data_IF_305735139267
#
_entry.id   IF_305735139267
#
_cell.length_a   1.000
_cell.length_b   1.000
_cell.length_c   1.000
_cell.angle_alpha   90.00
_cell.angle_beta   90.00
_cell.angle_gamma   90.00
#
_symmetry.space_group_name_H-M   'P 1'
#
loop_
_entity.id
_entity.type
_entity.pdbx_description
1 polymer ?
#
# COMPACT_ATOMS: atom_id res chain seq x y z
N UNK A 1 -26.26 12.21 -48.13
CA UNK A 1 -25.37 12.82 -46.87
C UNK A 1 -24.95 12.03 -45.75
N UNK A 2 -23.37 11.44 -45.67
CA UNK A 2 -23.46 10.91 -44.55
C UNK A 2 -22.90 11.48 -43.50
N UNK A 3 -23.50 10.88 -42.22
CA UNK A 3 -23.74 11.52 -41.18
C UNK A 3 -22.30 10.99 -40.84
N UNK A 4 -21.58 11.67 -40.30
CA UNK A 4 -20.06 11.76 -39.62
C UNK A 4 -20.17 11.52 -38.22
N UNK A 5 -20.73 10.50 -37.31
CA UNK A 5 -20.78 10.85 -35.78
C UNK A 5 -18.99 10.71 -35.25
N UNK A 6 -18.80 12.00 -35.04
CA UNK A 6 -17.89 12.32 -34.08
C UNK A 6 -18.28 12.03 -32.77
N UNK A 7 -17.16 11.16 -32.21
CA UNK A 7 -17.35 10.27 -30.88
C UNK A 7 -16.53 11.20 -30.27
N UNK A 8 -16.72 12.51 -29.56
CA UNK A 8 -16.02 13.33 -28.92
C UNK A 8 -15.83 11.95 -27.34
N UNK A 9 -14.28 11.55 -27.27
CA UNK A 9 -14.40 11.06 -26.03
C UNK A 9 -14.01 11.75 -25.03
N UNK A 10 -14.66 12.44 -24.30
CA UNK A 10 -14.73 13.57 -23.08
C UNK A 10 -13.44 12.46 -22.26
N UNK A 11 -11.59 13.20 -22.07
CA UNK A 11 -11.09 13.06 -21.32
C UNK A 11 -11.06 13.95 -20.22
N UNK A 12 -12.10 13.03 -19.50
CA UNK A 12 -11.79 14.04 -17.87
C UNK A 12 -10.33 13.85 -17.57
N UNK A 13 -9.44 14.56 -17.20
CA UNK A 13 -8.09 14.20 -16.14
C UNK A 13 -8.47 14.10 -15.41
N UNK A 14 -8.18 12.53 -14.91
CA UNK A 14 -8.07 11.52 -14.09
C UNK A 14 -6.93 12.18 -13.07
N UNK A 15 -7.20 12.84 -12.31
CA UNK A 15 -6.51 13.14 -11.28
C UNK A 15 -6.42 11.83 -10.33
N UNK A 16 -4.88 10.78 -11.34
CA UNK A 16 -4.76 9.64 -10.23
C UNK A 16 -3.64 9.96 -9.18
N UNK A 17 -4.32 9.91 -8.19
CA UNK A 17 -3.76 10.07 -6.69
C UNK A 17 -3.27 8.90 -6.51
N UNK A 18 -2.04 7.81 -6.44
CA UNK A 18 -1.35 7.00 -5.74
C UNK A 18 -1.94 7.18 -4.22
N UNK A 19 -2.90 5.50 -4.35
CA UNK A 19 -3.74 5.47 -3.16
C UNK A 19 -2.55 4.85 -2.15
N UNK A 20 -1.55 6.15 -1.62
CA UNK A 20 -0.17 5.81 -0.78
C UNK A 20 -0.55 6.35 0.41
N UNK A 21 -1.69 6.69 0.80
CA UNK A 21 -1.81 7.27 2.02
C UNK A 21 -3.50 6.77 2.62
N UNK A 22 -3.56 6.91 3.76
CA UNK A 22 -4.92 6.63 4.33
C UNK A 22 -5.94 7.29 3.91
N UNK A 23 -6.61 7.31 3.96
CA UNK A 23 -8.02 8.23 3.46
C UNK A 23 -8.47 8.68 4.94
N UNK A 24 -8.15 9.85 5.31
CA UNK A 24 -8.43 10.10 6.59
C UNK A 24 -9.30 11.22 6.85
N UNK A 25 -10.31 10.83 7.96
CA UNK A 25 -11.51 11.57 7.92
C UNK A 25 -11.46 12.72 8.91
N UNK A 26 -12.60 14.07 8.72
CA UNK A 26 -11.90 15.07 9.53
C UNK A 26 -12.29 15.14 10.72
N UNK A 27 -10.96 16.29 11.05
CA UNK A 27 -10.91 16.37 12.45
C UNK A 27 -12.07 16.25 13.66
N UNK A 28 -12.78 17.00 13.13
CA UNK A 28 -14.85 17.32 13.30
C UNK A 28 -15.40 15.82 13.33
N UNK A 29 -15.16 15.00 12.14
CA UNK A 29 -15.55 13.67 12.02
C UNK A 29 -14.75 12.52 13.31
N UNK A 30 -13.71 12.51 13.35
CA UNK A 30 -12.97 12.08 14.01
C UNK A 30 -13.48 12.15 15.64
N UNK A 31 -13.47 13.40 16.59
CA UNK A 31 -14.15 13.65 17.59
C UNK A 31 -15.46 13.09 17.98
N UNK A 32 -16.39 13.44 16.82
CA UNK A 32 -17.98 12.66 17.18
C UNK A 32 -17.90 11.38 17.30
N UNK A 33 -16.80 10.67 16.69
CA UNK A 33 -16.74 9.40 16.20
C UNK A 33 -16.25 8.64 17.56
N UNK A 34 -15.20 9.42 18.46
CA UNK A 34 -15.19 8.94 19.63
C UNK A 34 -16.54 8.96 21.23
N UNK A 35 -16.71 10.74 20.70
CA UNK A 35 -17.97 10.64 21.77
C UNK A 35 -19.16 9.62 21.49
N UNK A 36 -19.67 9.37 20.17
CA UNK A 36 -20.62 8.23 20.11
C UNK A 36 -19.63 6.44 20.48
N UNK A 37 -18.46 6.09 20.01
CA UNK A 37 -17.81 4.98 20.73
C UNK A 37 -17.97 4.95 21.91
N UNK A 38 -17.95 6.18 22.58
CA UNK A 38 -18.49 6.14 24.26
C UNK A 38 -19.32 5.74 24.77
N UNK A 39 -20.77 6.02 23.74
CA UNK A 39 -22.22 5.96 23.68
C UNK A 39 -22.57 4.63 23.34
N UNK A 40 -22.01 3.82 22.55
CA UNK A 40 -22.28 2.79 22.07
C UNK A 40 -21.54 1.39 22.43
N UNK A 41 -20.55 1.74 23.31
CA UNK A 41 -19.99 0.25 23.81
C UNK A 41 -20.81 -0.54 24.76
N UNK A 42 -22.04 -0.42 24.98
CA UNK A 42 -23.01 -1.31 25.33
C UNK A 42 -23.06 -3.12 24.52
N UNK A 43 -21.86 -3.91 24.89
CA UNK A 43 -21.42 -5.04 24.85
C UNK A 43 -21.24 -5.34 23.10
N UNK A 44 -20.25 -6.44 22.74
CA UNK A 44 -19.57 -6.82 21.80
C UNK A 44 -21.42 -7.92 21.58
N UNK A 45 -22.37 -7.67 20.46
CA UNK A 45 -23.14 -8.48 20.24
C UNK A 45 -22.89 -9.62 19.24
N UNK A 46 -22.55 -10.69 19.92
CA UNK A 46 -21.65 -11.76 19.48
C UNK A 46 -22.52 -12.61 18.37
N UNK A 47 -24.04 -11.96 18.07
CA UNK A 47 -24.41 -12.31 17.15
C UNK A 47 -24.80 -11.37 16.44
N UNK A 48 -24.16 -10.40 15.87
CA UNK A 48 -24.29 -9.58 15.28
C UNK A 48 -23.53 -10.17 13.73
N UNK A 49 -24.74 -9.92 12.24
CA UNK A 49 -23.99 -10.88 11.36
C UNK A 49 -22.80 -10.65 10.83
N UNK A 50 -22.02 -11.06 10.56
CA UNK A 50 -20.83 -10.70 9.94
C UNK A 50 -20.64 -10.22 8.55
N UNK A 51 -21.65 -9.33 8.63
CA UNK A 51 -21.90 -7.98 7.27
C UNK A 51 -22.39 -6.96 7.95
N UNK A 52 -22.38 -6.36 8.82
CA UNK A 52 -22.75 -4.79 9.57
C UNK A 52 -21.87 -4.42 8.75
N UNK A 53 -22.03 -3.32 7.03
CA UNK A 53 -21.32 -2.79 6.41
C UNK A 53 -20.95 -1.60 7.18
N UNK A 54 -22.36 -0.84 8.07
CA UNK A 54 -22.01 0.04 9.10
C UNK A 54 -21.12 -0.17 10.15
N UNK A 55 -21.15 -0.99 10.85
CA UNK A 55 -20.23 -1.73 11.89
C UNK A 55 -18.77 -1.35 11.33
N UNK A 56 -18.53 -2.15 9.99
CA UNK A 56 -17.09 -2.11 9.45
C UNK A 56 -16.40 -1.13 9.06
N UNK A 57 -17.32 -0.09 8.34
CA UNK A 57 -17.21 1.49 7.94
C UNK A 57 -16.61 2.28 9.10
N UNK A 58 -17.29 1.76 10.77
CA UNK A 58 -16.98 2.44 11.66
C UNK A 58 -15.72 1.91 12.68
N UNK A 59 -15.52 0.99 12.52
CA UNK A 59 -13.88 -0.32 12.82
C UNK A 59 -12.73 0.99 12.15
N UNK A 60 -13.13 0.86 10.73
CA UNK A 60 -11.89 1.57 9.55
C UNK A 60 -11.62 2.93 10.18
N UNK A 61 -12.81 3.64 10.28
CA UNK A 61 -12.88 5.08 10.46
C UNK A 61 -12.12 5.19 11.84
N UNK A 62 -12.33 4.47 12.73
CA UNK A 62 -11.98 4.55 14.03
C UNK A 62 -10.32 4.62 13.80
N UNK A 63 -10.05 3.32 12.98
CA UNK A 63 -8.07 3.34 13.12
C UNK A 63 -7.57 4.20 12.38
N UNK A 64 -8.71 4.95 10.96
CA UNK A 64 -7.78 5.73 10.56
C UNK A 64 -8.05 7.47 11.37
N UNK A 65 -8.65 7.48 12.08
CA UNK A 65 -8.63 8.32 13.05
C UNK A 65 -7.35 8.25 14.17
N UNK A 66 -7.31 7.04 15.11
CA UNK A 66 -6.39 6.61 15.69
C UNK A 66 -4.78 6.50 15.04
N UNK A 67 -4.78 6.14 13.96
CA UNK A 67 -3.36 6.69 12.87
C UNK A 67 -2.90 8.22 12.80
N UNK A 68 -4.21 8.39 12.82
CA UNK A 68 -3.93 10.40 12.77
C UNK A 68 -3.07 10.77 13.30
N UNK A 69 -3.64 10.02 14.91
CA UNK A 69 -3.04 10.65 16.11
C UNK A 69 -1.54 9.61 16.79
N UNK A 70 -1.23 9.26 15.76
CA UNK A 70 0.57 8.68 16.00
C UNK A 70 0.01 7.42 16.74
N UNK A 71 -1.30 6.80 16.88
CA UNK A 71 -1.74 5.59 18.17
C UNK A 71 -1.71 4.43 16.85
N UNK A 72 -0.33 4.14 16.23
CA UNK A 72 -0.47 3.21 14.92
C UNK A 72 -0.93 2.03 15.45
N UNK A 73 -0.69 1.22 16.49
CA UNK A 73 -0.76 0.05 17.06
C UNK A 73 -2.02 -0.23 17.80
N UNK A 74 -2.61 0.35 17.82
CA UNK A 74 -4.25 0.62 18.41
C UNK A 74 -4.96 0.63 16.85
N UNK A 75 -4.58 1.79 15.91
CA UNK A 75 -5.52 1.58 14.41
C UNK A 75 -4.82 0.31 14.16
N UNK A 76 -4.02 -0.77 14.03
CA UNK A 76 -3.81 -1.77 13.21
C UNK A 76 -4.72 -2.69 14.12
N UNK A 77 -5.40 -2.71 15.53
CA UNK A 77 -5.64 -3.58 15.83
C UNK A 77 -7.42 -3.08 14.97
N UNK A 78 -7.69 -2.16 15.27
CA UNK A 78 -9.11 -1.78 14.73
C UNK A 78 -9.38 -2.21 13.07
N UNK A 79 -8.11 -1.99 12.31
CA UNK A 79 -8.49 -2.64 11.00
C UNK A 79 -8.35 -4.41 11.11
N UNK A 80 -7.38 -4.68 11.59
CA UNK A 80 -7.62 -6.35 12.49
C UNK A 80 -9.29 -6.81 12.53
N UNK A 81 -9.44 -6.01 13.75
CA UNK A 81 -11.01 -6.77 14.31
C UNK A 81 -11.93 -5.97 12.35
N UNK A 82 -11.96 -5.25 12.45
CA UNK A 82 -12.54 -4.70 10.61
C UNK A 82 -12.58 -6.20 9.63
N UNK A 83 -11.08 -6.26 9.53
CA UNK A 83 -11.03 -7.30 8.51
C UNK A 83 -11.33 -8.87 9.15
N UNK A 84 -11.28 -9.29 10.53
CA UNK A 84 -12.20 -9.95 10.81
C UNK A 84 -13.73 -10.65 10.71
N UNK A 85 -14.26 -9.11 10.14
CA UNK A 85 -15.39 -8.90 9.90
C UNK A 85 -15.77 -8.80 8.14
N UNK A 86 -14.95 -9.08 7.38
CA UNK A 86 -15.10 -9.43 6.31
C UNK A 86 -14.36 -8.19 5.54
N UNK A 87 -14.42 -6.84 6.08
CA UNK A 87 -14.12 -5.64 5.93
C UNK A 87 -12.82 -6.02 4.97
N UNK A 88 -12.52 -5.81 3.69
CA UNK A 88 -11.87 -5.55 2.35
C UNK A 88 -10.70 -4.55 2.76
N UNK A 89 -11.76 -3.15 3.12
CA UNK A 89 -10.59 -2.11 3.30
C UNK A 89 -9.37 -2.56 4.64
N UNK A 90 -10.54 -2.43 5.73
CA UNK A 90 -9.66 -3.24 7.01
C UNK A 90 -8.65 -4.12 6.93
N UNK A 91 -9.15 -4.86 5.85
CA UNK A 91 -7.65 -6.35 5.73
C UNK A 91 -6.51 -5.55 4.96
N UNK A 92 -6.92 -4.36 3.62
CA UNK A 92 -5.80 -4.16 3.30
C UNK A 92 -4.94 -3.13 4.10
N UNK A 93 -5.37 -2.00 5.29
CA UNK A 93 -4.87 -1.57 5.85
C UNK A 93 -3.81 -2.10 6.89
N UNK A 94 -4.68 -3.04 7.99
CA UNK A 94 -4.50 -4.23 8.57
C UNK A 94 -3.05 -4.63 7.56
N UNK A 95 -3.41 -5.38 6.52
CA UNK A 95 -2.22 -6.42 6.10
C UNK A 95 -0.54 -5.09 5.92
N UNK A 96 -1.33 -4.13 5.59
CA UNK A 96 0.17 -3.42 4.82
C UNK A 96 0.76 -2.82 5.55
N UNK A 97 -0.04 -1.98 7.12
CA UNK A 97 0.30 -1.61 8.12
C UNK A 97 1.45 -2.49 9.27
N UNK A 98 0.44 -3.69 9.75
CA UNK A 98 1.58 -4.68 10.38
C UNK A 98 2.36 -5.08 9.33
N UNK A 99 2.70 -5.20 8.06
CA UNK A 99 4.15 -5.73 7.91
C UNK A 99 4.85 -4.68 7.58
N UNK A 100 4.84 -2.87 7.62
CA UNK A 100 5.78 -2.49 7.49
C UNK A 100 6.04 -1.78 8.63
N UNK A 101 5.17 -2.11 9.71
CA UNK A 101 5.58 -1.57 11.00
C UNK A 101 5.98 -2.79 11.87
N UNK A 102 6.27 -3.98 11.40
CA UNK A 102 6.31 -5.27 11.97
C UNK A 102 7.63 -5.06 13.04
N UNK A 103 7.79 -5.23 14.08
CA UNK A 103 8.52 -5.49 14.65
C UNK A 103 9.07 -6.60 15.52
N UNK A 104 8.43 -8.10 14.62
CA UNK A 104 8.94 -9.32 14.41
C UNK A 104 8.65 -9.84 13.25
N UNK A 105 9.19 -11.37 13.22
CA UNK A 105 8.80 -12.15 11.98
C UNK A 105 7.18 -12.67 12.16
N UNK A 106 6.38 -12.54 13.28
CA UNK A 106 5.24 -13.31 13.03
C UNK A 106 4.14 -11.96 12.65
N UNK A 107 4.59 -10.70 13.12
CA UNK A 107 4.03 -9.46 12.40
C UNK A 107 3.81 -9.46 11.41
N UNK A 108 5.00 -9.68 10.62
CA UNK A 108 5.37 -9.13 9.30
C UNK A 108 4.83 -10.91 8.36
N UNK A 109 4.92 -11.72 8.70
CA UNK A 109 4.05 -13.25 8.21
C UNK A 109 2.47 -12.97 8.26
N UNK A 110 1.97 -11.98 9.05
CA UNK A 110 0.46 -12.08 9.68
C UNK A 110 0.06 -10.83 8.36
N UNK A 111 1.30 -9.66 8.43
CA UNK A 111 0.79 -8.57 7.78
C UNK A 111 0.57 -9.41 6.43
N UNK A 112 1.57 -10.20 5.72
CA UNK A 112 2.10 -10.58 4.36
C UNK A 112 0.38 -11.60 4.08
N UNK A 113 -0.16 -12.51 4.51
CA UNK A 113 -0.58 -13.42 4.94
C UNK A 113 -2.21 -12.95 4.51
N UNK A 114 -2.58 -11.59 5.35
CA UNK A 114 -4.00 -10.56 4.73
C UNK A 114 -3.91 -10.43 3.26
N UNK A 115 -2.60 -9.95 3.24
CA UNK A 115 -2.78 -9.47 1.79
C UNK A 115 -2.28 -9.90 0.79
N UNK A 116 -2.18 -11.42 1.49
CA UNK A 116 -1.98 -12.38 -0.16
C UNK A 116 -3.63 -13.32 0.24
N UNK A 117 -4.58 -13.38 1.31
CA UNK A 117 -5.89 -14.06 1.20
C UNK A 117 -6.62 -12.92 0.64
N UNK A 118 -6.46 -11.67 0.92
CA UNK A 118 -7.23 -10.61 0.30
C UNK A 118 -7.39 -10.52 -1.74
N UNK A 119 -5.68 -10.49 -1.64
CA UNK A 119 -5.31 -11.02 -3.17
C UNK A 119 -5.90 -11.69 -4.13
N UNK A 120 -6.37 -12.74 -3.65
CA UNK A 120 -6.91 -13.96 -4.32
C UNK A 120 -7.96 -13.47 -5.21
N UNK A 121 -8.43 -12.72 -4.07
CA UNK A 121 -10.04 -12.20 -5.08
C UNK A 121 -9.90 -10.87 -5.40
N UNK A 122 -8.42 -10.06 -5.28
CA UNK A 122 -8.37 -8.38 -5.68
C UNK A 122 -6.97 -8.09 -6.29
N UNK A 123 -6.82 -7.90 -7.37
CA UNK A 123 -5.45 -7.64 -7.79
C UNK A 123 -4.75 -6.35 -7.29
N UNK A 124 -5.48 -5.39 -6.91
CA UNK A 124 -4.70 -4.53 -5.93
C UNK A 124 -3.80 -4.54 -4.71
N UNK A 125 -4.51 -5.84 -4.10
CA UNK A 125 -4.35 -5.93 -3.08
C UNK A 125 -3.21 -7.04 -2.87
N UNK A 126 -2.76 -7.90 -4.29
CA UNK A 126 -2.15 -9.21 -4.41
C UNK A 126 -0.65 -7.92 -4.90
N UNK A 127 -0.90 -7.26 -5.63
CA UNK A 127 -0.12 -6.06 -6.04
C UNK A 127 0.71 -5.43 -4.71
N UNK A 128 -0.11 -5.44 -3.44
CA UNK A 128 0.76 -4.78 -2.76
C UNK A 128 1.13 -5.71 -1.42
N UNK A 129 1.16 -6.95 -1.23
CA UNK A 129 1.61 -8.03 -1.13
C UNK A 129 2.93 -8.13 -1.23
N UNK A 130 2.75 -8.30 -3.00
CA UNK A 130 4.35 -8.46 -3.78
C UNK A 130 5.18 -7.00 -3.32
N UNK A 131 4.47 -6.20 -3.40
CA UNK A 131 5.51 -4.74 -3.11
C UNK A 131 5.92 -4.90 -1.58
N UNK A 132 4.96 -5.40 -0.64
CA UNK A 132 5.76 -5.31 0.61
C UNK A 132 6.37 -6.36 1.24
N UNK A 133 6.64 -7.85 0.53
CA UNK A 133 6.98 -8.59 0.42
C UNK A 133 8.36 -8.87 -0.08
N UNK A 134 8.57 -7.36 -1.32
CA UNK A 134 9.76 -7.10 -2.03
C UNK A 134 10.81 -6.15 -1.16
N UNK A 135 10.09 -4.85 -0.50
CA UNK A 135 10.13 -4.31 0.66
C UNK A 135 10.73 -4.90 1.76
N UNK A 136 10.50 -5.84 2.44
CA UNK A 136 11.05 -6.14 3.77
C UNK A 136 11.99 -7.83 3.06
N UNK A 137 11.76 -8.35 1.90
CA UNK A 137 13.25 -8.65 1.22
C UNK A 137 14.44 -7.81 1.14
N UNK A 138 14.46 -6.80 0.68
CA UNK A 138 15.39 -5.41 0.40
C UNK A 138 15.46 -4.78 2.01
N UNK A 139 14.93 -4.89 3.02
CA UNK A 139 15.22 -4.48 4.07
C UNK A 139 16.03 -5.35 5.02
N UNK A 140 16.41 -6.70 4.84
CA UNK A 140 17.14 -7.66 5.13
C UNK A 140 16.53 -7.98 6.69
N UNK A 141 15.69 -7.44 6.82
CA UNK A 141 14.57 -7.32 8.44
C UNK A 141 14.02 -8.73 8.02
N UNK A 142 13.62 -10.02 8.85
CA UNK A 142 13.18 -11.34 9.25
C UNK A 142 12.99 -12.22 7.98
N UNK A 143 13.45 -11.45 6.70
CA UNK A 143 13.58 -12.59 5.81
C UNK A 143 14.91 -12.26 4.84
N UNK A 144 15.63 -13.28 4.79
CA UNK A 144 16.88 -12.96 3.88
C UNK A 144 17.03 -12.18 3.02
N UNK A 145 17.95 -10.97 2.49
CA UNK A 145 18.21 -10.44 1.79
C UNK A 145 17.97 -11.18 0.36
N UNK A 146 17.56 -10.62 -0.55
CA UNK A 146 17.79 -11.39 -1.87
C UNK A 146 16.97 -10.42 -2.74
N UNK A 147 17.99 -9.63 -3.75
CA UNK A 147 17.73 -9.18 -4.73
C UNK A 147 16.58 -9.17 -5.96
N UNK A 148 17.01 -10.70 -5.93
CA UNK A 148 16.60 -11.33 -7.23
C UNK A 148 15.27 -11.68 -7.07
N UNK A 149 14.87 -11.86 -5.40
CA UNK A 149 13.54 -12.77 -5.00
C UNK A 149 12.65 -11.32 -5.24
N UNK A 150 13.33 -10.55 -4.57
CA UNK A 150 12.62 -8.95 -4.50
C UNK A 150 12.08 -8.19 -6.38
N UNK A 151 12.69 -8.25 -6.67
CA UNK A 151 12.77 -7.76 -7.96
C UNK A 151 11.90 -8.67 -9.24
N UNK A 152 11.68 -9.50 -8.36
CA UNK A 152 11.08 -11.12 -9.48
C UNK A 152 9.06 -10.37 -8.90
N UNK A 153 9.17 -10.13 -7.34
CA UNK A 153 7.74 -9.81 -7.41
C UNK A 153 7.30 -8.52 -7.33
N UNK A 154 8.35 -7.46 -7.40
CA UNK A 154 7.98 -6.44 -7.72
C UNK A 154 7.64 -6.04 -9.11
N UNK A 155 8.51 -7.08 -10.40
CA UNK A 155 8.63 -7.38 -11.63
C UNK A 155 6.76 -7.93 -11.59
N UNK A 156 6.20 -9.16 -11.25
CA UNK A 156 5.20 -9.90 -11.01
C UNK A 156 3.84 -8.52 -11.04
N UNK A 157 3.91 -7.67 -9.94
CA UNK A 157 3.43 -6.75 -9.42
C UNK A 157 2.53 -5.88 -10.91
N UNK A 158 4.26 -5.65 -11.16
CA UNK A 158 4.18 -4.60 -12.56
C UNK A 158 3.37 -4.83 -13.96
N UNK A 159 3.74 -6.28 -14.24
CA UNK A 159 2.63 -7.91 -15.12
C UNK A 159 0.94 -7.31 -14.80
N UNK A 160 0.65 -7.52 -13.41
CA UNK A 160 -0.58 -7.08 -12.75
C UNK A 160 -1.26 -5.71 -12.97
N UNK A 161 -0.30 -4.85 -13.63
CA UNK A 161 -0.99 -3.45 -14.08
C UNK A 161 -0.30 -2.30 -12.93
N UNK A 162 0.53 -2.86 -11.91
CA UNK A 162 1.02 -2.17 -10.77
C UNK A 162 2.08 -0.89 -11.39
N UNK A 163 1.99 0.14 -11.84
CA UNK A 163 3.01 1.21 -11.44
C UNK A 163 3.56 1.37 -11.05
N UNK A 164 3.34 1.77 -9.98
CA UNK A 164 4.09 1.77 -8.32
C UNK A 164 5.33 0.64 -7.84
N UNK A 165 4.78 -0.64 -8.61
CA UNK A 165 6.15 -1.49 -8.91
C UNK A 165 6.93 -1.01 -9.70
N UNK A 166 6.44 -0.48 -10.79
CA UNK A 166 7.08 -0.33 -12.02
C UNK A 166 8.15 1.28 -11.43
N UNK A 167 7.81 1.74 -10.96
CA UNK A 167 8.68 3.19 -10.60
C UNK A 167 9.33 2.49 -9.18
N UNK A 168 8.83 1.56 -8.78
CA UNK A 168 9.92 1.03 -7.31
C UNK A 168 11.24 0.28 -7.95
N UNK A 169 10.79 -0.56 -8.96
CA UNK A 169 11.87 -0.62 -9.67
C UNK A 169 12.86 0.16 -10.35
N UNK A 170 12.24 1.29 -11.19
CA UNK A 170 13.19 2.48 -11.46
C UNK A 170 13.96 3.26 -10.52
N UNK A 171 13.34 3.37 -9.48
CA UNK A 171 14.21 4.18 -8.33
C UNK A 171 15.39 3.04 -7.99
N UNK A 172 14.72 1.21 -7.53
CA UNK A 172 16.17 0.44 -6.92
C UNK A 172 17.20 0.81 -8.41
N UNK A 173 16.96 0.83 -9.24
CA UNK A 173 18.07 0.65 -10.26
C UNK A 173 18.75 1.74 -10.24
N UNK A 174 18.24 2.99 -10.26
CA UNK A 174 18.94 4.37 -10.16
C UNK A 174 19.67 4.58 -9.04
N UNK A 175 19.23 3.84 -7.71
CA UNK A 175 19.96 3.85 -6.33
C UNK A 175 20.81 2.27 -6.51
N UNK A 176 21.14 1.97 -7.52
CA UNK A 176 21.74 0.99 -7.15
C UNK A 176 21.58 -0.68 -6.31
N UNK A 177 20.48 -0.48 -5.65
CA UNK A 177 19.66 -1.75 -5.32
C UNK A 177 19.87 -2.47 -6.14
N UNK A 178 18.99 -2.72 -7.30
CA UNK A 178 19.20 -3.45 -8.51
C UNK A 178 20.20 -3.12 -9.78
N UNK A 179 21.50 -3.66 -8.96
CA UNK A 179 22.66 -3.45 -10.54
C UNK A 179 22.54 -3.41 -11.41
N UNK A 180 22.94 -2.93 -12.28
CA UNK A 180 22.53 -3.01 -13.83
C UNK A 180 23.84 -4.60 -14.29
N UNK A 181 23.28 -5.19 -14.99
CA UNK A 181 23.81 -6.21 -16.09
C UNK A 181 23.49 -6.27 -17.29
N UNK A 182 22.50 -5.48 -17.92
CA UNK A 182 21.52 -5.71 -19.30
C UNK A 182 20.98 -4.48 -19.36
N UNK A 183 21.21 -3.73 -20.42
CA UNK A 183 20.69 -2.14 -20.80
C UNK A 183 19.04 -1.91 -21.49
N UNK A 184 19.00 -3.30 -21.29
CA UNK A 184 16.92 -3.44 -21.72
C UNK A 184 16.16 -2.80 -20.05
N UNK A 185 16.75 -3.36 -19.63
CA UNK A 185 16.22 -2.66 -18.07
C UNK A 185 16.57 -0.97 -17.57
N UNK A 186 17.54 -0.15 -18.31
CA UNK A 186 17.52 1.09 -17.87
C UNK A 186 16.16 1.46 -17.03
N UNK A 187 16.64 2.47 -15.93
CA UNK A 187 15.65 3.36 -15.26
C UNK A 187 14.69 4.22 -16.07
N UNK A 188 15.17 4.66 -17.44
CA UNK A 188 14.13 5.27 -18.55
C UNK A 188 13.04 4.11 -19.21
N UNK A 189 13.32 2.70 -19.26
CA UNK A 189 12.67 1.63 -19.35
C UNK A 189 11.48 1.31 -18.10
N UNK A 190 11.95 1.40 -17.10
CA UNK A 190 10.91 1.01 -16.41
C UNK A 190 9.77 2.06 -15.63
N UNK A 191 10.18 4.14 -16.38
CA UNK A 191 10.14 5.28 -16.05
C UNK A 191 8.54 4.76 -17.04
N UNK A 192 8.88 4.39 -18.15
CA UNK A 192 8.09 4.64 -19.35
C UNK A 192 7.12 3.52 -19.42
N UNK A 193 7.46 2.59 -18.65
CA UNK A 193 6.17 1.57 -18.65
C UNK A 193 5.15 1.79 -17.70
N UNK A 194 5.68 2.78 -16.19
CA UNK A 194 4.81 3.25 -14.99
C UNK A 194 3.92 3.92 -15.68
N UNK A 195 4.87 5.06 -16.23
CA UNK A 195 3.85 6.20 -17.03
C UNK A 195 2.59 5.70 -18.24
N UNK A 196 3.00 4.30 -18.64
CA UNK A 196 1.91 3.56 -19.49
C UNK A 196 0.90 3.50 -19.10
N UNK A 197 1.56 2.64 -17.53
CA UNK A 197 0.26 2.01 -16.79
C UNK A 197 -0.52 3.14 -15.95
N UNK A 198 -0.03 4.58 -15.45
CA UNK A 198 -0.86 5.65 -14.89
C UNK A 198 -1.04 6.36 -15.87
N UNK A 199 -0.84 7.04 -17.12
CA UNK A 199 -0.84 8.07 -17.85
C UNK A 199 -0.17 9.18 -16.90
N UNK A 200 0.46 10.14 -17.79
CA UNK A 200 1.45 11.46 -18.17
C UNK A 200 2.92 10.85 -16.81
N UNK A 201 3.58 12.37 -16.76
CA UNK A 201 5.11 11.91 -16.35
C UNK A 201 5.11 12.11 -14.67
N UNK A 202 4.46 11.08 -14.25
CA UNK A 202 4.04 10.73 -12.41
C UNK A 202 5.22 9.79 -11.76
N UNK A 203 6.38 9.51 -12.53
CA UNK A 203 7.30 8.96 -11.29
C UNK A 203 8.00 9.97 -10.03
N UNK A 204 8.22 11.23 -10.51
CA UNK A 204 9.26 12.10 -9.27
C UNK A 204 8.04 12.30 -8.22
N UNK A 205 7.00 12.69 -8.52
CA UNK A 205 5.54 12.79 -7.77
C UNK A 205 5.86 11.62 -7.04
N UNK A 206 5.52 10.55 -7.38
CA UNK A 206 5.45 9.16 -6.77
C UNK A 206 6.90 8.61 -5.57
N UNK A 207 7.72 9.12 -6.36
CA UNK A 207 9.15 8.56 -5.19
C UNK A 207 8.70 9.41 -4.05
N UNK A 208 8.66 10.88 -4.39
CA UNK A 208 8.37 11.97 -3.31
C UNK A 208 7.73 11.63 -2.50
N UNK A 209 6.11 11.15 -2.85
CA UNK A 209 5.11 10.83 -1.77
C UNK A 209 5.47 9.56 -1.58
N UNK A 210 6.07 8.37 -2.31
CA UNK A 210 6.57 7.03 -1.58
C UNK A 210 7.39 7.17 -0.44
N UNK A 211 8.38 7.98 -0.37
CA UNK A 211 9.19 8.77 0.85
C UNK A 211 8.43 9.28 1.67
N UNK A 212 7.71 9.99 1.85
CA UNK A 212 6.66 10.50 2.84
C UNK A 212 5.62 9.52 3.03
N UNK A 213 5.21 8.51 2.48
CA UNK A 213 4.24 7.83 2.71
C UNK A 213 3.86 7.00 3.92
N UNK A 214 3.08 6.35 4.66
CA UNK A 214 3.00 5.43 5.70
C UNK A 214 3.02 4.55 5.33
N UNK A 215 2.42 3.67 3.87
CA UNK A 215 2.76 2.82 3.33
C UNK A 215 4.47 1.73 2.91
N UNK A 216 5.07 2.85 2.52
CA UNK A 216 6.10 2.75 2.07
C UNK A 216 7.39 3.39 2.35
N UNK A 217 6.78 4.79 3.27
CA UNK A 217 8.15 5.53 3.58
C UNK A 217 9.19 4.79 4.88
N UNK A 218 8.63 4.23 5.40
CA UNK A 218 9.35 3.84 6.42
C UNK A 218 10.71 2.65 5.71
N UNK A 219 9.93 1.64 5.50
CA UNK A 219 10.59 0.66 4.29
C UNK A 219 11.81 1.53 3.52
N UNK A 220 11.38 1.99 2.62
CA UNK A 220 12.46 2.91 1.99
C UNK A 220 13.43 3.62 2.17
N UNK A 221 13.14 4.23 3.40
CA UNK A 221 14.41 5.21 4.40
C UNK A 221 15.32 4.16 4.53
N UNK A 222 14.68 3.06 5.11
CA UNK A 222 15.28 2.14 6.29
C UNK A 222 16.76 1.10 4.81
N UNK A 223 16.49 0.75 3.42
CA UNK A 223 16.65 0.61 2.47
C UNK A 223 17.41 1.32 1.62
N UNK A 224 17.43 2.73 1.99
CA UNK A 224 18.25 3.79 1.49
C UNK A 224 19.53 3.82 2.46
N UNK A 225 19.06 4.03 3.88
CA UNK A 225 20.13 4.24 4.61
C UNK A 225 20.91 3.08 4.81
N UNK A 226 20.79 1.73 4.86
CA UNK A 226 21.53 0.32 4.67
C UNK A 226 22.33 0.64 3.55
N UNK A 227 22.31 1.52 2.19
CA UNK A 227 23.10 1.20 1.25
C UNK A 227 24.07 2.34 1.24
N UNK A 228 23.77 3.61 2.17
CA UNK A 228 25.02 4.03 2.60
C UNK A 228 25.74 3.84 3.36
N UNK A 229 25.60 3.11 4.24
CA UNK A 229 26.45 2.82 5.50
C UNK A 229 27.51 1.49 4.56
N UNK A 230 27.15 0.63 3.60
CA UNK A 230 27.73 -0.13 2.77
C UNK A 230 28.95 0.43 1.73
N UNK A 231 28.84 1.88 1.59
CA UNK A 231 29.49 2.73 0.54
C UNK A 231 30.74 3.39 1.48
N UNK A 232 30.56 3.09 2.78
CA UNK A 232 31.74 4.06 3.80
C UNK A 232 32.02 2.45 4.38
#
# INVERSE_FOLDING_TARGET
MKTLLLLFVLFTPISLAFDINVNIPSKGFCKKLEEAGALYQKEQDINRPELDELFNSQLNSMGSCLFKKGKKKEAIEFWLLASSFGSDYGSELAGNYLANEASNVRDLLSGLSILRQLGAKKTKALNRYRIQYALAILKGEFVNYNIRIALLNLYEAMQNGSAEAAYLIAYFKSTNVFPDKNDKYSEEYWIKIGDKLVGSKSYQRFIEDAFLSDLYGASLIKIRDSKETQKK
#
